data_IF_012050735352
#
_entry.id   IF_012050735352
#
_cell.length_a   1.000
_cell.length_b   1.000
_cell.length_c   1.000
_cell.angle_alpha   90.00
_cell.angle_beta   90.00
_cell.angle_gamma   90.00
#
_symmetry.space_group_name_H-M   'P 1'
#
loop_
_entity.id
_entity.type
_entity.pdbx_description
1 polymer ?
#
# COMPACT_ATOMS: atom_id res chain seq x y z
N UNK A 1 5.17 -20.55 -12.82
CA UNK A 1 4.09 -19.80 -12.74
C UNK A 1 2.71 -20.75 -12.22
N UNK A 2 2.36 -20.16 -11.47
CA UNK A 2 1.22 -21.39 -10.54
C UNK A 2 0.46 -21.73 -11.24
N UNK A 3 -0.71 -22.92 -10.92
CA UNK A 3 -1.63 -23.45 -11.88
C UNK A 3 -2.48 -23.86 -11.40
N UNK A 4 -4.01 -23.68 -11.71
CA UNK A 4 -4.88 -23.91 -10.70
C UNK A 4 -6.51 -22.80 -10.95
N UNK A 5 -7.61 -23.62 -10.40
CA UNK A 5 -8.43 -23.11 -10.14
C UNK A 5 -8.77 -21.85 -9.29
N UNK A 6 -8.15 -22.08 -7.93
CA UNK A 6 -7.67 -20.56 -7.14
C UNK A 6 -7.20 -19.89 -7.71
N UNK A 7 -6.19 -20.29 -8.15
CA UNK A 7 -5.44 -19.28 -8.95
C UNK A 7 -6.01 -18.04 -9.84
N UNK A 8 -6.43 -18.70 -11.22
CA UNK A 8 -7.10 -18.20 -12.03
C UNK A 8 -8.18 -17.24 -11.87
N UNK A 9 -8.85 -18.12 -10.42
CA UNK A 9 -10.22 -16.88 -10.15
C UNK A 9 -9.82 -16.13 -9.65
N UNK A 10 -8.46 -15.52 -8.73
CA UNK A 10 -7.79 -14.66 -8.11
C UNK A 10 -7.38 -13.66 -8.94
N UNK A 11 -6.68 -14.47 -9.89
CA UNK A 11 -6.12 -13.51 -11.15
C UNK A 11 -6.81 -12.31 -11.76
N UNK A 12 -8.15 -13.40 -12.04
CA UNK A 12 -9.41 -12.59 -12.74
C UNK A 12 -9.31 -10.87 -11.33
N UNK A 13 -9.60 -11.63 -10.71
CA UNK A 13 -9.90 -10.32 -9.68
C UNK A 13 -8.90 -9.08 -9.00
N UNK A 14 -7.43 -9.40 -9.73
CA UNK A 14 -6.69 -8.77 -9.05
C UNK A 14 -6.50 -7.45 -10.50
N UNK A 15 -6.92 -8.61 -11.86
CA UNK A 15 -7.05 -7.40 -12.97
C UNK A 15 -7.91 -6.06 -13.00
N UNK A 16 -8.94 -6.18 -11.78
CA UNK A 16 -9.62 -5.49 -11.52
C UNK A 16 -9.08 -4.11 -10.72
N UNK A 17 -7.65 -4.73 -10.21
CA UNK A 17 -7.25 -3.63 -9.08
C UNK A 17 -6.05 -2.88 -10.10
N UNK A 18 -5.80 -1.80 -9.47
CA UNK A 18 -4.01 -1.03 -10.02
C UNK A 18 -3.25 -1.87 -9.87
N UNK A 19 -2.13 -1.51 -11.05
CA UNK A 19 -1.00 -2.65 -11.54
C UNK A 19 -0.43 -2.35 -9.92
N UNK A 20 -0.08 -1.34 -9.45
CA UNK A 20 0.99 -1.31 -8.37
C UNK A 20 0.63 -2.13 -7.08
N UNK A 21 -0.98 -2.24 -6.85
CA UNK A 21 -1.83 -3.62 -5.83
C UNK A 21 -1.83 -4.86 -6.66
N UNK A 22 -1.64 -5.01 -7.60
CA UNK A 22 -1.44 -5.96 -7.98
C UNK A 22 -0.23 -6.94 -7.94
N UNK A 23 0.55 -5.97 -7.88
CA UNK A 23 2.19 -6.45 -8.18
C UNK A 23 2.21 -6.37 -6.79
N UNK A 24 2.11 -5.27 -6.00
CA UNK A 24 2.41 -5.89 -4.22
C UNK A 24 1.55 -6.67 -3.92
N UNK A 25 0.48 -7.35 -4.07
CA UNK A 25 -0.25 -8.30 -3.59
C UNK A 25 0.49 -9.78 -4.63
N UNK A 26 0.52 -9.70 -5.57
CA UNK A 26 1.39 -10.72 -5.96
C UNK A 26 2.93 -11.41 -5.03
N UNK A 27 3.23 -10.09 -4.73
CA UNK A 27 4.59 -10.17 -4.17
C UNK A 27 4.80 -10.94 -2.61
N UNK A 28 3.51 -10.28 -2.14
CA UNK A 28 3.34 -10.46 -0.25
C UNK A 28 2.92 -11.98 -0.82
N UNK A 29 2.06 -12.35 -1.68
CA UNK A 29 1.44 -14.12 -1.92
C UNK A 29 2.78 -14.64 -2.09
N UNK A 30 3.70 -14.67 -3.26
CA UNK A 30 4.69 -15.51 -3.23
C UNK A 30 5.53 -15.56 -2.17
N UNK A 31 5.85 -14.50 -1.59
CA UNK A 31 6.23 -14.91 0.00
C UNK A 31 5.74 -15.93 0.67
N UNK A 32 4.51 -15.84 1.02
CA UNK A 32 4.13 -16.82 2.02
C UNK A 32 3.90 -18.05 1.14
N UNK A 33 3.53 -18.33 0.00
CA UNK A 33 3.61 -19.57 -0.95
C UNK A 33 5.04 -20.50 -0.58
N UNK A 34 6.46 -19.55 -0.84
CA UNK A 34 7.48 -19.74 -0.63
C UNK A 34 7.79 -20.02 0.87
N UNK A 35 6.92 -19.32 2.31
CA UNK A 35 7.28 -19.99 3.09
C UNK A 35 6.99 -21.18 3.77
N UNK A 36 5.88 -21.24 3.42
CA UNK A 36 4.82 -22.55 3.73
C UNK A 36 4.90 -23.58 2.61
N UNK A 37 5.71 -23.34 1.99
CA UNK A 37 6.29 -24.68 0.53
C UNK A 37 4.77 -24.90 -0.03
N UNK A 38 3.76 -23.91 -0.55
CA UNK A 38 2.19 -24.30 -1.26
C UNK A 38 2.24 -23.60 -2.02
N UNK A 39 1.42 -24.52 -3.19
CA UNK A 39 0.65 -23.82 -4.03
C UNK A 39 -0.83 -23.01 -4.02
N UNK A 40 -1.38 -22.08 -4.75
CA UNK A 40 -2.71 -21.81 -4.62
C UNK A 40 -3.63 -22.74 -4.02
N UNK A 41 -3.89 -23.81 -5.26
CA UNK A 41 -5.00 -24.72 -4.80
C UNK A 41 -4.68 -25.72 -3.10
N UNK A 42 -3.52 -26.33 -2.74
CA UNK A 42 -3.40 -26.30 -1.37
C UNK A 42 -3.51 -25.61 -0.48
N UNK A 43 -3.37 -24.59 -0.28
CA UNK A 43 -3.53 -23.30 0.29
C UNK A 43 -4.91 -22.90 0.47
N UNK A 44 -6.15 -22.96 -0.73
CA UNK A 44 -7.54 -23.55 -0.66
C UNK A 44 -7.72 -25.01 -0.41
N UNK A 45 -7.71 -25.83 -0.66
CA UNK A 45 -7.91 -26.90 0.25
C UNK A 45 -7.44 -27.08 1.58
N UNK A 46 -6.27 -26.71 2.16
CA UNK A 46 -6.32 -26.63 3.45
C UNK A 46 -7.43 -25.49 4.27
N UNK A 47 -7.82 -24.35 3.92
CA UNK A 47 -8.43 -23.45 4.44
C UNK A 47 -9.74 -24.37 4.09
N UNK A 48 -10.42 -25.33 3.27
CA UNK A 48 -11.94 -25.97 3.17
C UNK A 48 -11.43 -27.08 4.14
N UNK A 49 -10.69 -27.74 4.88
CA UNK A 49 -10.39 -28.48 5.59
C UNK A 49 -10.42 -27.75 7.08
N UNK A 50 -10.05 -27.28 7.15
CA UNK A 50 -9.77 -26.22 8.66
C UNK A 50 -11.50 -25.68 8.59
N UNK A 51 -12.30 -25.17 7.99
CA UNK A 51 -13.41 -24.83 7.67
C UNK A 51 -14.61 -26.12 8.20
N UNK A 52 -14.24 -27.39 7.79
CA UNK A 52 -15.06 -28.59 7.88
C UNK A 52 -14.38 -29.09 9.56
N UNK A 53 -13.32 -28.95 10.16
CA UNK A 53 -12.91 -29.80 11.51
C UNK A 53 -13.76 -28.91 12.54
N UNK A 54 -14.03 -31.02 12.77
CA UNK A 54 -15.07 -30.71 13.98
C UNK A 54 -15.17 -29.64 15.70
N UNK A 55 -13.33 -29.22 15.32
CA UNK A 55 -12.61 -28.38 16.43
C UNK A 55 -13.01 -26.72 15.95
N UNK A 56 -13.59 -25.73 16.57
CA UNK A 56 -13.42 -24.58 16.84
C UNK A 56 -12.37 -23.63 16.31
N UNK A 57 -11.37 -24.65 16.94
CA UNK A 57 -9.80 -24.07 17.50
C UNK A 57 -9.11 -23.88 15.47
N UNK A 58 -9.49 -25.32 15.38
CA UNK A 58 -8.77 -25.80 13.81
C UNK A 58 -9.04 -24.61 12.55
N UNK A 59 -9.91 -24.20 12.65
CA UNK A 59 -11.14 -23.20 12.00
C UNK A 59 -10.07 -22.34 11.59
N UNK A 60 -9.59 -21.97 12.82
CA UNK A 60 -8.43 -20.50 12.47
C UNK A 60 -7.04 -20.59 12.11
N UNK A 61 -6.40 -21.53 11.53
CA UNK A 61 -5.05 -21.86 11.70
C UNK A 61 -4.61 -21.34 10.75
N UNK A 62 -5.25 -20.84 9.54
CA UNK A 62 -4.38 -20.43 8.17
C UNK A 62 -4.29 -19.17 9.19
N UNK A 63 -5.11 -18.49 9.91
CA UNK A 63 -5.12 -16.88 10.24
C UNK A 63 -3.66 -16.79 11.61
N UNK A 64 -3.61 -17.76 12.08
CA UNK A 64 -2.88 -17.72 13.32
C UNK A 64 -1.28 -18.02 12.47
N UNK A 65 -1.19 -18.72 11.36
CA UNK A 65 -0.60 -18.72 10.39
C UNK A 65 0.29 -17.61 9.87
N UNK A 66 -1.08 -16.75 9.49
CA UNK A 66 -0.57 -15.30 8.91
C UNK A 66 -0.33 -14.57 9.71
N UNK A 67 -0.79 -14.61 10.80
CA UNK A 67 -0.28 -13.55 11.79
C UNK A 67 1.23 -14.36 12.57
N UNK A 68 1.49 -15.27 13.07
CA UNK A 68 2.95 -15.65 13.14
C UNK A 68 3.96 -15.23 12.35
N UNK A 69 3.49 -15.36 10.79
CA UNK A 69 4.39 -15.09 9.68
C UNK A 69 4.91 -13.71 9.80
N UNK A 70 3.31 -12.59 9.68
CA UNK A 70 3.79 -10.94 9.81
C UNK A 70 4.85 -11.16 11.38
N UNK A 71 4.41 -11.54 12.14
CA UNK A 71 5.48 -11.52 13.26
C UNK A 71 7.01 -11.88 13.21
N UNK A 72 7.24 -12.92 12.79
CA UNK A 72 8.19 -13.46 12.29
C UNK A 72 9.05 -12.01 11.06
N UNK A 73 7.95 -11.78 9.92
CA UNK A 73 8.87 -10.56 9.62
C UNK A 73 9.05 -9.37 10.01
N UNK A 74 7.87 -8.81 10.79
CA UNK A 74 8.82 -7.89 11.88
C UNK A 74 9.89 -7.67 12.20
N UNK A 75 10.07 -9.14 13.09
CA UNK A 75 11.13 -9.66 14.20
C UNK A 75 12.22 -9.38 13.00
N UNK A 76 12.28 -9.85 11.67
CA UNK A 76 13.48 -9.96 10.59
C UNK A 76 13.55 -8.27 10.38
N UNK A 77 13.06 -7.26 10.42
CA UNK A 77 12.99 -5.76 10.28
C UNK A 77 12.27 -5.27 9.50
N UNK A 78 11.10 -6.21 8.46
CA UNK A 78 10.33 -5.83 7.96
C UNK A 78 9.05 -4.70 8.76
N UNK A 79 9.04 -3.53 8.06
CA UNK A 79 7.91 -2.48 8.70
C UNK A 79 6.67 -3.28 8.95
N UNK A 80 6.25 -2.65 10.30
CA UNK A 80 4.81 -3.34 10.26
C UNK A 80 3.38 -2.96 8.87
N UNK A 81 3.99 -1.83 8.41
CA UNK A 81 3.08 -1.80 7.04
C UNK A 81 3.22 -2.19 5.94
N UNK A 82 4.96 -2.81 5.87
CA UNK A 82 5.22 -3.96 4.76
C UNK A 82 4.58 -5.62 5.60
N UNK A 83 4.55 -5.93 6.12
CA UNK A 83 4.25 -6.87 7.16
C UNK A 83 2.66 -7.23 6.83
N UNK A 84 1.82 -5.82 7.21
CA UNK A 84 0.69 -6.29 6.91
C UNK A 84 -0.07 -6.60 5.19
N UNK A 85 1.04 -6.32 4.61
CA UNK A 85 0.73 -6.25 2.98
C UNK A 85 0.48 -7.73 2.83
N UNK A 86 1.03 -9.10 3.56
CA UNK A 86 0.59 -10.38 3.70
C UNK A 86 -0.45 -10.83 3.94
N UNK A 87 -1.31 -9.99 5.37
CA UNK A 87 -2.56 -9.92 5.44
C UNK A 87 -2.99 -9.18 4.25
N UNK A 88 -2.79 -8.62 3.75
CA UNK A 88 -4.31 -7.74 2.59
C UNK A 88 -4.26 -8.82 1.31
N UNK A 89 -2.68 -9.37 0.57
CA UNK A 89 -2.69 -10.06 0.00
C UNK A 89 -3.45 -11.67 0.75
N UNK A 90 -3.28 -12.17 1.42
CA UNK A 90 -3.89 -13.20 1.89
C UNK A 90 -5.62 -13.14 1.41
N UNK A 91 -5.99 -12.22 2.67
CA UNK A 91 -7.41 -11.34 2.43
C UNK A 91 -8.26 -11.40 0.84
N UNK A 92 -7.33 -10.87 0.43
CA UNK A 92 -7.76 -10.69 -1.30
C UNK A 92 -7.60 -11.90 -2.29
N UNK A 93 -6.67 -12.97 -1.79
CA UNK A 93 -6.95 -14.25 -2.26
C UNK A 93 -7.92 -15.42 -2.06
N UNK A 94 -8.08 -15.31 -0.60
CA UNK A 94 -9.53 -15.75 0.25
C UNK A 94 -10.80 -15.07 -0.18
N UNK A 95 -10.87 -14.17 -0.54
CA UNK A 95 -12.03 -13.71 -0.47
C UNK A 95 -13.05 -14.06 -2.32
N UNK A 96 -11.88 -13.70 -2.90
CA UNK A 96 -12.07 -14.41 -4.56
C UNK A 96 -12.74 -15.43 -4.67
N UNK A 97 -11.81 -16.22 -3.46
CA UNK A 97 -12.62 -17.79 -3.63
C UNK A 97 -14.31 -17.76 -2.58
N UNK A 98 -14.57 -16.84 -2.25
CA UNK A 98 -15.64 -16.35 -1.52
C UNK A 98 -15.25 -17.51 0.11
N UNK A 99 -14.09 -17.01 0.36
CA UNK A 99 -13.80 -17.56 1.58
C UNK A 99 -13.28 -16.04 2.80
N UNK A 100 -13.75 -15.97 3.59
CA UNK A 100 -13.41 -15.15 4.61
C UNK A 100 -12.35 -15.47 6.11
N UNK A 101 -11.46 -14.22 6.33
CA UNK A 101 -10.45 -14.76 6.91
C UNK A 101 -11.20 -13.84 8.37
N UNK A 102 -11.03 -14.80 9.46
CA UNK A 102 -11.18 -14.32 10.66
C UNK A 102 -9.72 -13.46 11.77
N UNK A 103 -10.10 -12.57 11.60
CA UNK A 103 -8.51 -12.09 12.49
C UNK A 103 -9.07 -11.48 13.98
N UNK A 104 -8.88 -11.85 14.59
CA UNK A 104 -8.66 -11.38 16.49
C UNK A 104 -7.80 -10.02 16.37
N UNK A 105 -8.80 -8.92 16.75
CA UNK A 105 -7.88 -7.40 17.07
C UNK A 105 -7.36 -7.68 17.66
N UNK A 106 -5.82 -7.63 17.23
CA UNK A 106 -4.93 -7.48 18.35
C UNK A 106 -4.86 -5.89 18.49
N UNK A 107 -4.47 -5.86 19.91
CA UNK A 107 -4.62 -4.23 20.35
C UNK A 107 -2.83 -3.87 19.65
N UNK A 108 -3.67 -2.61 19.08
CA UNK A 108 -2.65 -2.18 18.15
C UNK A 108 -1.31 -1.62 19.30
N UNK A 109 -0.03 -1.98 18.90
CA UNK A 109 0.91 -1.17 19.38
C UNK A 109 0.67 -0.14 19.04
N UNK A 110 0.25 1.35 19.62
CA UNK A 110 0.86 3.05 18.93
C UNK A 110 1.82 2.77 18.66
N UNK A 111 1.68 2.45 17.09
CA UNK A 111 3.07 2.69 16.18
C UNK A 111 3.18 4.36 15.65
N UNK A 112 3.69 4.86 17.33
CA UNK A 112 4.62 5.88 16.92
C UNK A 112 4.61 6.20 15.01
N UNK A 113 3.91 6.68 14.59
CA UNK A 113 4.62 7.39 12.82
C UNK A 113 5.43 8.58 13.11
N UNK A 114 6.93 8.24 12.85
CA UNK A 114 7.79 9.17 12.57
C UNK A 114 7.17 9.53 11.52
N UNK A 115 6.44 10.91 12.12
CA UNK A 115 5.92 12.02 11.34
C UNK A 115 7.10 12.43 10.22
N UNK A 116 6.06 12.83 8.92
CA UNK A 116 7.52 13.23 7.96
C UNK A 116 7.86 14.19 8.17
N UNK A 117 9.25 14.71 8.38
CA UNK A 117 9.42 16.18 8.70
C UNK A 117 9.53 16.72 7.47
N UNK A 118 8.46 17.75 7.43
CA UNK A 118 8.40 19.03 6.28
C UNK A 118 9.44 19.31 6.14
N UNK A 119 9.86 19.51 4.88
CA UNK A 119 10.70 20.64 3.98
C UNK A 119 10.84 21.80 4.49
N UNK A 120 11.97 22.54 5.22
CA UNK A 120 11.98 23.91 5.25
C UNK A 120 12.01 24.82 4.42
N UNK A 121 11.47 26.05 4.32
CA UNK A 121 11.85 27.06 3.04
C UNK A 121 13.26 26.89 3.16
N UNK A 122 14.13 27.03 3.75
CA UNK A 122 15.55 27.40 3.68
C UNK A 122 16.41 26.00 3.29
N UNK A 123 15.93 24.76 3.46
CA UNK A 123 16.05 23.37 2.60
C UNK A 123 15.67 23.61 1.02
N UNK A 124 14.34 24.11 0.94
CA UNK A 124 14.27 24.64 -0.99
C UNK A 124 14.90 25.15 -1.28
N UNK A 125 15.57 26.36 -0.61
CA UNK A 125 16.18 27.58 -0.88
C UNK A 125 17.68 27.27 -1.37
N UNK A 126 18.46 26.11 -0.69
CA UNK A 126 19.66 25.48 -0.70
C UNK A 126 19.81 24.41 -1.93
N UNK A 127 18.86 23.80 -2.35
CA UNK A 127 17.90 23.04 -3.13
C UNK A 127 17.86 23.51 -4.46
N UNK A 128 17.31 24.50 -4.60
CA UNK A 128 17.28 25.69 -5.83
C UNK A 128 18.69 25.93 -6.27
N UNK A 129 19.29 26.45 -5.08
CA UNK A 129 20.77 27.22 -5.33
C UNK A 129 21.63 26.27 -5.99
N UNK A 130 21.54 25.34 -5.11
CA UNK A 130 23.05 23.90 -5.38
C UNK A 130 22.79 23.09 -6.91
N UNK A 131 21.54 23.81 -7.31
CA UNK A 131 21.27 22.36 -8.79
C UNK A 131 22.05 23.21 -9.87
N UNK A 132 22.73 22.10 -10.04
CA UNK A 132 23.88 22.22 -11.78
C UNK A 132 23.15 22.87 -12.74
N UNK A 133 23.65 23.42 -13.24
CA UNK A 133 23.91 23.96 -14.73
C UNK A 133 22.45 23.69 -15.70
N UNK A 134 22.46 21.99 -15.98
CA UNK A 134 21.83 21.27 -16.90
C UNK A 134 20.41 21.29 -16.54
N UNK A 135 19.90 21.39 -15.36
CA UNK A 135 19.01 21.53 -15.13
C UNK A 135 18.82 22.80 -13.92
N UNK A 136 19.18 23.92 -14.12
CA UNK A 136 19.08 25.14 -13.47
C UNK A 136 17.23 26.07 -13.18
N UNK A 137 16.73 25.65 -14.89
CA UNK A 137 15.35 26.21 -13.93
C UNK A 137 14.31 25.06 -14.46
N UNK A 138 14.63 23.61 -14.88
CA UNK A 138 13.59 22.71 -14.58
C UNK A 138 13.22 21.98 -13.19
N UNK A 139 14.28 22.21 -12.79
CA UNK A 139 14.21 21.18 -10.96
C UNK A 139 13.95 22.76 -10.01
N UNK A 140 13.94 23.98 -10.17
CA UNK A 140 13.45 24.39 -9.35
C UNK A 140 12.13 25.17 -9.37
N UNK A 141 11.70 24.62 -10.98
CA UNK A 141 10.14 25.12 -11.59
C UNK A 141 9.16 23.66 -11.13
N UNK A 142 10.11 22.68 -11.01
CA UNK A 142 9.05 21.24 -10.14
C UNK A 142 9.26 21.32 -8.67
N UNK A 143 10.27 21.76 -7.92
CA UNK A 143 9.83 22.35 -6.80
C UNK A 143 9.18 23.28 -5.94
N UNK A 144 9.10 24.04 -7.12
CA UNK A 144 8.06 24.93 -6.92
C UNK A 144 6.61 25.00 -6.56
N UNK A 145 6.42 23.65 -8.16
CA UNK A 145 5.06 23.35 -8.09
C UNK A 145 4.75 22.24 -6.77
N UNK A 146 6.14 21.34 -6.86
CA UNK A 146 5.65 20.37 -5.82
C UNK A 146 4.80 20.87 -4.54
N UNK A 147 5.49 22.26 -3.95
CA UNK A 147 5.64 22.70 -2.70
C UNK A 147 4.31 23.98 -2.85
N UNK A 148 4.14 24.21 -3.82
CA UNK A 148 2.41 25.17 -3.54
C UNK A 148 1.36 24.16 -3.78
N UNK A 149 1.60 23.29 -4.98
CA UNK A 149 0.05 22.82 -5.55
C UNK A 149 -0.11 21.81 -4.70
N UNK A 150 0.63 20.75 -3.29
CA UNK A 150 0.59 20.33 -2.79
C UNK A 150 -0.17 18.69 -3.56
N UNK A 151 0.43 18.78 -4.92
CA UNK A 151 -0.15 17.40 -6.14
C UNK A 151 0.98 16.30 -5.20
N UNK A 152 0.81 15.37 -5.68
CA UNK A 152 2.00 14.02 -6.12
C UNK A 152 3.16 13.91 -6.92
N UNK A 153 3.65 13.59 -6.95
CA UNK A 153 5.06 13.88 -7.89
C UNK A 153 4.65 12.96 -9.45
N UNK A 154 3.77 11.63 -8.75
CA UNK A 154 3.28 11.31 -9.94
C UNK A 154 1.90 12.19 -10.71
N UNK A 155 1.65 13.05 -9.89
CA UNK A 155 0.86 13.90 -10.81
C UNK A 155 1.30 15.07 -11.69
N UNK A 156 2.16 15.37 -11.03
CA UNK A 156 3.39 16.33 -12.02
C UNK A 156 3.76 15.88 -12.95
N UNK A 157 4.53 14.57 -12.69
CA UNK A 157 5.36 13.77 -13.71
C UNK A 157 4.37 13.72 -15.14
N UNK A 158 2.83 13.34 -14.65
CA UNK A 158 2.08 13.12 -15.36
C UNK A 158 1.51 15.05 -16.70
N UNK A 159 1.47 15.38 -15.76
CA UNK A 159 1.30 16.63 -16.03
C UNK A 159 1.48 17.25 -17.76
N UNK A 160 0.97 17.31 -18.41
CA UNK A 160 0.46 17.67 -20.13
C UNK A 160 0.52 19.56 -20.26
N UNK A 161 1.38 19.51 -21.03
CA UNK A 161 1.14 21.19 -21.28
C UNK A 161 -0.18 21.72 -22.02
N UNK A 162 -1.11 21.05 -21.94
CA UNK A 162 -2.54 20.86 -22.26
C UNK A 162 -3.25 21.18 -20.98
N UNK A 163 -3.07 20.97 -20.13
CA UNK A 163 -3.87 20.60 -18.47
C UNK A 163 -3.50 21.82 -18.40
N UNK A 164 -1.98 22.33 -18.04
CA UNK A 164 -1.79 23.73 -17.49
C UNK A 164 -2.59 25.02 -18.13
N UNK A 165 -2.47 24.63 -19.22
CA UNK A 165 -3.32 25.54 -20.43
C UNK A 165 -4.78 25.88 -20.10
N UNK A 166 -5.16 25.10 -19.70
CA UNK A 166 -6.80 24.67 -19.17
C UNK A 166 -7.05 24.67 -17.96
N UNK A 167 -5.76 25.55 -16.84
CA UNK A 167 -5.80 25.19 -15.66
C UNK A 167 -6.88 26.73 -15.53
N UNK A 168 -7.57 27.28 -14.41
CA UNK A 168 -8.52 27.67 -13.99
C UNK A 168 -8.35 28.29 -12.48
N UNK A 169 -8.17 29.61 -12.60
CA UNK A 169 -7.57 30.04 -10.65
C UNK A 169 -8.88 29.90 -10.40
N UNK A 170 -8.74 28.78 -9.28
CA UNK A 170 -9.94 28.71 -7.83
C UNK A 170 -9.60 30.03 -7.02
N UNK A 171 -10.25 30.68 -7.00
CA UNK A 171 -10.36 31.89 -6.18
C UNK A 171 -11.08 31.74 -4.96
N UNK A 172 -10.20 31.33 -4.18
CA UNK A 172 -10.19 30.94 -2.42
C UNK A 172 -11.56 31.97 -1.83
N UNK A 173 -12.51 31.58 -2.18
CA UNK A 173 -13.26 32.68 -1.09
C UNK A 173 -12.52 32.90 0.66
N UNK A 174 -11.75 34.05 0.50
CA UNK A 174 -11.45 33.93 2.00
C UNK A 174 -12.20 34.06 3.18
N UNK A 175 -12.41 33.25 4.15
CA UNK A 175 -13.18 32.92 4.91
C UNK A 175 -12.67 33.77 6.08
N UNK A 176 -13.29 35.25 5.91
CA UNK A 176 -12.81 36.03 7.19
C UNK A 176 -13.57 35.49 8.63
N UNK A 177 -12.84 34.82 8.97
CA UNK A 177 -13.52 34.74 10.48
C UNK A 177 -12.13 35.87 11.16
N UNK A 178 -12.49 37.28 11.22
CA UNK A 178 -11.70 37.67 12.28
C UNK A 178 -11.66 36.79 13.61
N UNK A 179 -11.04 36.21 14.57
CA UNK A 179 -11.21 36.13 15.56
C UNK A 179 -11.12 37.65 16.62
N UNK A 180 -12.43 37.71 16.76
CA UNK A 180 -12.64 38.26 18.18
C UNK A 180 -12.43 37.75 19.46
N UNK A 181 -11.13 38.09 19.99
CA UNK A 181 -11.24 38.29 21.74
C UNK A 181 -9.63 39.40 21.59
#
# INVERSE_FOLDING_TARGET
MYEGKSWATWMDELDSCAENTQRAYLKAFKTVAEEWNMNPEEMFEQKMRELKSEDPRDRMDTEKQINKFMKKLEDAGTSPEGARMIKKAMNSFYSAQGLILLYKRRKNKKNGHKGQRAISRDQIRMLIETNGIRNMYKNPALYNILNDSGLRVSDVANMTVGAYREAETVKLKQSSKRLKT
#
